data_IF_908209310569
#
_entry.id   IF_908209310569
#
_cell.length_a   1.000
_cell.length_b   1.000
_cell.length_c   1.000
_cell.angle_alpha   90.00
_cell.angle_beta   90.00
_cell.angle_gamma   90.00
#
_symmetry.space_group_name_H-M   'P 1'
#
loop_
_entity.id
_entity.type
_entity.pdbx_description
1 polymer ?
#
# COMPACT_ATOMS: atom_id res chain seq x y z
N UNK A 1 19.52 23.83 -13.21
CA UNK A 1 20.04 23.76 -11.64
C UNK A 1 19.22 23.93 -10.55
N UNK A 2 18.39 24.76 -10.50
CA UNK A 2 18.28 24.79 -8.83
C UNK A 2 17.70 23.14 -8.33
N UNK A 3 16.71 22.89 -8.66
CA UNK A 3 16.60 21.26 -8.18
C UNK A 3 17.54 20.43 -7.57
N UNK A 4 18.63 20.62 -8.41
CA UNK A 4 19.87 19.76 -7.93
C UNK A 4 20.56 20.36 -6.48
N UNK A 5 20.54 21.82 -6.45
CA UNK A 5 21.07 22.53 -5.13
C UNK A 5 20.32 22.21 -4.19
N UNK A 6 18.50 22.12 -3.80
CA UNK A 6 17.30 21.97 -2.99
C UNK A 6 17.84 19.89 -2.93
N UNK A 7 17.53 19.56 -3.73
CA UNK A 7 18.45 17.83 -3.35
C UNK A 7 19.75 18.18 -2.34
N UNK A 8 20.89 18.82 -2.69
CA UNK A 8 21.86 18.59 -1.79
C UNK A 8 21.57 19.53 -0.45
N UNK A 9 21.01 20.44 -0.29
CA UNK A 9 20.19 21.00 0.64
C UNK A 9 19.49 20.21 1.56
N UNK A 10 18.72 19.91 1.46
CA UNK A 10 17.77 18.59 1.76
C UNK A 10 18.80 17.31 2.02
N UNK A 11 19.58 16.74 2.04
CA UNK A 11 20.74 15.83 2.04
C UNK A 11 21.18 16.14 3.32
N UNK A 12 21.64 16.89 3.51
CA UNK A 12 22.45 17.69 4.25
C UNK A 12 21.42 18.07 5.79
N UNK A 13 20.46 18.53 5.95
CA UNK A 13 19.51 18.82 6.90
C UNK A 13 19.34 17.02 7.23
N UNK A 14 18.86 16.27 6.51
CA UNK A 14 18.30 14.42 7.23
C UNK A 14 19.66 14.20 7.33
N UNK A 15 20.96 14.20 6.96
CA UNK A 15 21.90 14.02 7.77
C UNK A 15 22.33 14.69 9.09
N UNK A 16 22.04 16.02 8.95
CA UNK A 16 22.03 16.64 10.57
C UNK A 16 20.82 16.28 11.38
N UNK A 17 19.68 16.10 11.07
CA UNK A 17 18.89 15.43 11.74
C UNK A 17 18.73 14.50 12.75
N UNK A 18 19.81 13.20 11.79
CA UNK A 18 19.68 11.72 11.91
C UNK A 18 21.21 11.78 13.27
N UNK A 19 22.01 13.01 12.66
CA UNK A 19 22.73 13.26 13.88
C UNK A 19 22.69 13.41 15.47
N UNK A 20 21.39 13.98 15.39
CA UNK A 20 21.12 14.60 16.45
C UNK A 20 21.34 16.25 16.46
N UNK A 21 21.91 16.84 15.76
CA UNK A 21 22.57 18.29 15.67
C UNK A 21 21.70 19.42 15.22
N UNK A 22 20.10 18.77 14.63
CA UNK A 22 19.26 19.50 14.36
C UNK A 22 17.65 18.61 14.74
N UNK A 23 16.55 19.49 14.74
CA UNK A 23 14.90 18.77 14.75
C UNK A 23 15.24 18.50 13.46
N UNK A 24 13.73 17.59 13.29
CA UNK A 24 13.12 17.51 11.68
C UNK A 24 12.10 18.86 11.77
N UNK A 25 11.63 19.18 12.78
CA UNK A 25 10.82 20.47 12.90
C UNK A 25 11.75 21.60 12.21
N UNK A 26 12.90 21.91 12.99
CA UNK A 26 13.70 22.94 12.26
C UNK A 26 14.09 23.01 10.87
N UNK A 27 14.75 21.55 10.43
CA UNK A 27 14.88 21.19 9.46
C UNK A 27 14.07 21.38 8.02
N UNK A 28 12.57 21.10 8.74
CA UNK A 28 11.25 21.22 8.08
C UNK A 28 10.93 22.83 7.76
N UNK A 29 11.19 23.29 8.84
CA UNK A 29 11.54 25.30 8.76
C UNK A 29 12.24 25.68 7.86
N UNK A 30 13.45 25.42 7.92
CA UNK A 30 14.97 25.99 6.77
C UNK A 30 14.32 25.43 5.71
N UNK A 31 14.03 24.27 5.06
CA UNK A 31 13.45 24.19 3.94
C UNK A 31 12.32 24.82 3.17
N UNK A 32 11.12 25.45 4.39
CA UNK A 32 9.72 26.07 4.04
C UNK A 32 8.89 25.14 3.73
N UNK A 33 8.84 24.33 4.17
CA UNK A 33 8.19 22.56 3.60
C UNK A 33 7.51 22.40 5.57
N UNK A 34 6.17 21.36 5.34
CA UNK A 34 5.98 20.88 6.68
C UNK A 34 6.10 19.78 7.38
N UNK A 35 6.29 19.78 8.20
CA UNK A 35 7.46 18.44 8.82
C UNK A 35 6.93 16.66 8.39
N UNK A 36 5.64 16.96 7.65
CA UNK A 36 5.43 15.71 7.22
C UNK A 36 5.89 15.66 5.70
N UNK A 37 5.71 16.91 5.20
CA UNK A 37 6.62 16.47 3.65
C UNK A 37 8.15 16.45 4.18
N UNK A 38 9.03 16.96 5.27
CA UNK A 38 10.42 16.68 5.22
C UNK A 38 10.26 14.67 5.41
N UNK A 39 9.44 14.46 6.54
CA UNK A 39 9.48 12.97 6.82
C UNK A 39 8.89 12.16 5.80
N UNK A 40 8.46 12.16 4.57
CA UNK A 40 8.29 11.63 3.59
C UNK A 40 9.42 12.16 2.64
N UNK A 41 9.77 13.02 2.16
CA UNK A 41 11.37 13.33 1.27
C UNK A 41 12.64 12.20 1.82
N UNK A 42 12.58 12.77 3.49
CA UNK A 42 13.85 11.76 4.66
C UNK A 42 13.42 10.22 3.95
N UNK A 43 11.98 10.01 4.39
CA UNK A 43 12.22 8.54 3.51
C UNK A 43 12.56 7.83 2.17
N UNK A 44 12.26 9.20 1.69
CA UNK A 44 12.70 8.68 -0.03
C UNK A 44 13.71 8.60 -0.19
N UNK A 45 14.88 9.98 0.28
CA UNK A 45 16.17 9.16 -0.03
C UNK A 45 16.97 8.46 1.13
N UNK A 46 16.63 8.04 1.67
CA UNK A 46 16.98 6.77 2.85
C UNK A 46 16.59 5.35 1.58
N UNK A 47 15.34 5.55 1.22
CA UNK A 47 15.01 4.15 0.14
C UNK A 47 15.85 4.07 -0.68
N UNK A 48 16.09 5.50 -1.45
CA UNK A 48 16.71 5.28 -2.44
C UNK A 48 18.17 5.24 -2.34
N UNK A 49 19.15 5.72 -1.05
CA UNK A 49 20.49 5.32 -0.63
C UNK A 49 20.25 3.44 -0.64
N UNK A 50 19.64 3.15 0.05
CA UNK A 50 19.67 1.68 0.33
C UNK A 50 19.64 0.71 -1.35
N UNK A 51 18.59 1.47 -2.21
CA UNK A 51 18.87 1.05 -3.53
C UNK A 51 19.72 0.92 -4.08
N UNK A 52 20.70 1.77 -4.30
CA UNK A 52 21.66 2.52 -4.71
C UNK A 52 23.15 1.40 -3.79
N UNK A 53 23.11 1.42 -2.84
CA UNK A 53 23.90 0.79 -1.98
C UNK A 53 24.26 -0.70 -2.08
N UNK A 54 22.34 -1.55 -2.45
CA UNK A 54 22.43 -2.59 -2.73
C UNK A 54 23.29 -3.24 -4.16
N UNK A 55 23.68 -4.34 -3.30
CA UNK A 55 24.76 -5.15 -4.53
C UNK A 55 23.57 -5.50 -6.02
N UNK A 56 24.37 -4.84 -6.78
CA UNK A 56 23.87 -4.73 -8.37
C UNK A 56 24.08 -6.20 -8.81
N UNK A 57 23.23 -7.11 -9.18
CA UNK A 57 23.73 -8.21 -9.68
C UNK A 57 24.82 -8.28 -10.54
N UNK A 58 25.73 -9.04 -10.57
CA UNK A 58 27.01 -8.42 -11.59
C UNK A 58 26.32 -9.73 -13.21
N UNK A 59 26.51 -8.64 -13.94
CA UNK A 59 25.70 -8.92 -15.48
C UNK A 59 25.55 -7.29 -16.18
N UNK A 60 25.77 -7.21 -17.58
CA UNK A 60 24.92 -6.27 -17.98
C UNK A 60 23.85 -6.06 -18.21
N UNK A 61 23.44 -4.26 -17.26
CA UNK A 61 22.23 -4.00 -16.89
C UNK A 61 20.88 -4.63 -17.74
N UNK A 62 20.34 -5.29 -17.06
CA UNK A 62 18.81 -5.36 -17.85
C UNK A 62 18.72 -4.63 -18.43
N UNK A 63 18.21 -4.65 -19.63
CA UNK A 63 18.12 -3.75 -20.59
C UNK A 63 16.94 -2.80 -20.19
N UNK A 64 16.73 -1.59 -20.90
CA UNK A 64 15.40 -0.90 -20.37
C UNK A 64 14.19 -1.39 -20.60
N UNK A 65 13.87 -1.02 -19.20
CA UNK A 65 12.38 -1.43 -18.89
C UNK A 65 11.78 -1.82 -20.44
N UNK A 66 11.36 -3.33 -20.53
CA UNK A 66 10.63 -3.63 -21.89
C UNK A 66 9.13 -2.68 -21.54
N UNK A 67 8.45 -1.99 -22.42
CA UNK A 67 7.54 -1.25 -22.17
C UNK A 67 6.53 -1.94 -22.24
N UNK A 68 6.30 -3.23 -23.24
CA UNK A 68 5.45 -4.28 -23.25
C UNK A 68 4.96 -5.08 -21.27
N UNK A 69 6.71 -5.37 -21.10
CA UNK A 69 6.28 -5.41 -19.30
C UNK A 69 5.68 -4.85 -18.69
N UNK A 70 6.14 -3.28 -18.89
CA UNK A 70 5.37 -2.27 -17.66
C UNK A 70 3.69 -2.59 -18.41
N UNK A 71 3.55 -2.72 -19.46
CA UNK A 71 2.02 -2.76 -20.26
C UNK A 71 1.49 -4.02 -19.47
N UNK A 72 1.81 -5.23 -19.32
CA UNK A 72 1.41 -6.39 -18.75
C UNK A 72 0.88 -6.18 -17.77
N UNK A 73 2.06 -5.71 -16.50
CA UNK A 73 1.76 -5.52 -15.36
C UNK A 73 0.72 -4.53 -14.74
N UNK A 74 0.34 -3.55 -15.77
CA UNK A 74 -0.70 -2.73 -15.79
C UNK A 74 -2.03 -3.21 -16.09
N UNK A 75 -2.24 -3.82 -16.99
CA UNK A 75 -3.27 -4.93 -17.25
C UNK A 75 -3.38 -6.11 -16.07
N UNK A 76 -2.25 -6.74 -15.42
CA UNK A 76 -2.45 -7.72 -14.68
C UNK A 76 -2.95 -6.59 -13.29
N UNK A 77 -2.60 -5.82 -12.81
CA UNK A 77 -2.98 -5.04 -12.10
C UNK A 77 -4.39 -4.34 -12.30
N UNK A 78 -4.92 -4.45 -12.76
CA UNK A 78 -6.35 -3.81 -13.48
C UNK A 78 -7.63 -5.01 -12.93
N UNK A 79 -6.73 -5.91 -14.02
CA UNK A 79 -7.55 -7.15 -13.87
C UNK A 79 -7.66 -7.54 -12.42
N UNK A 80 -6.57 -7.87 -11.80
CA UNK A 80 -6.96 -8.44 -10.43
C UNK A 80 -7.98 -7.66 -9.92
N UNK A 81 -8.02 -6.18 -9.60
CA UNK A 81 -8.68 -5.15 -9.00
C UNK A 81 -10.36 -5.69 -9.30
N UNK A 82 -10.52 -5.48 -11.05
CA UNK A 82 -11.88 -6.03 -11.52
C UNK A 82 -12.85 -7.55 -10.77
N UNK A 83 -11.63 -8.30 -10.91
CA UNK A 83 -11.79 -9.42 -10.20
C UNK A 83 -12.36 -10.03 -8.66
N UNK A 84 -11.50 -9.15 -7.76
CA UNK A 84 -11.78 -8.69 -6.57
C UNK A 84 -13.28 -8.18 -6.34
N UNK A 85 -13.58 -7.22 -7.43
CA UNK A 85 -15.04 -6.27 -7.48
C UNK A 85 -16.07 -6.89 -7.75
N UNK A 86 -15.81 -8.03 -8.57
CA UNK A 86 -16.87 -8.93 -8.97
C UNK A 86 -17.19 -10.10 -7.69
N UNK A 87 -15.77 -10.68 -7.26
CA UNK A 87 -15.92 -11.38 -6.38
C UNK A 87 -16.80 -10.89 -5.04
N UNK A 88 -16.51 -9.69 -4.33
CA UNK A 88 -17.35 -9.10 -3.43
C UNK A 88 -19.16 -9.12 -3.86
N UNK A 89 -19.16 -8.49 -4.88
CA UNK A 89 -20.38 -8.89 -6.16
C UNK A 89 -20.98 -10.18 -5.34
N UNK A 90 -20.12 -10.85 -5.92
CA UNK A 90 -20.94 -12.79 -5.36
C UNK A 90 -21.05 -12.56 -3.97
N UNK A 91 -20.11 -12.42 -3.22
CA UNK A 91 -20.51 -12.59 -1.68
C UNK A 91 -21.64 -11.74 -1.60
N UNK A 92 -21.85 -10.25 -1.68
CA UNK A 92 -22.84 -9.76 -1.50
C UNK A 92 -24.31 -10.13 -2.09
N UNK A 93 -24.37 -11.02 -3.12
CA UNK A 93 -25.42 -11.49 -3.84
C UNK A 93 -25.75 -12.73 -3.02
N UNK A 94 -24.85 -13.75 -2.82
CA UNK A 94 -24.94 -14.77 -1.66
C UNK A 94 -25.53 -15.00 -0.09
N UNK A 95 -25.00 -13.86 0.47
CA UNK A 95 -25.62 -12.95 1.73
C UNK A 95 -26.78 -12.60 1.52
N UNK A 96 -27.46 -11.73 0.83
CA UNK A 96 -28.85 -11.39 0.39
C UNK A 96 -29.77 -12.19 0.06
N UNK A 97 -29.76 -13.87 -0.74
CA UNK A 97 -29.84 -15.11 -0.87
C UNK A 97 -30.65 -15.74 0.29
N UNK A 98 -29.51 -15.94 0.83
CA UNK A 98 -29.04 -16.58 2.52
C UNK A 98 -30.38 -16.01 3.26
N UNK A 99 -29.96 -14.50 3.51
CA UNK A 99 -30.70 -13.99 4.44
C UNK A 99 -32.59 -13.60 3.80
N UNK A 100 -32.91 -13.60 2.55
CA UNK A 100 -34.13 -13.64 1.94
C UNK A 100 -34.52 -15.48 2.60
N UNK A 101 -33.76 -16.63 2.60
CA UNK A 101 -34.14 -18.32 2.79
C UNK A 101 -34.15 -18.42 4.21
N UNK A 102 -34.80 -17.21 5.05
CA UNK A 102 -34.42 -16.78 6.79
C UNK A 102 -34.82 -18.86 6.95
N UNK A 103 -34.52 -18.59 8.66
CA UNK A 103 -34.27 -20.15 9.08
C UNK A 103 -35.09 -20.85 8.93
N UNK A 104 -34.89 -21.94 8.49
CA UNK A 104 -36.30 -23.20 8.20
C UNK A 104 -36.19 -23.70 10.21
N UNK A 105 -37.67 -23.36 10.78
CA UNK A 105 -37.90 -23.75 11.90
C UNK A 105 -38.13 -25.36 11.98
N UNK A 106 -37.24 -25.69 12.55
CA UNK A 106 -37.28 -26.94 13.01
C UNK A 106 -38.51 -27.68 13.78
N UNK A 107 -39.39 -28.39 13.56
CA UNK A 107 -40.47 -28.72 14.55
C UNK A 107 -39.64 -29.29 15.61
N UNK A 108 -39.98 -29.57 16.90
CA UNK A 108 -39.71 -30.47 17.85
C UNK A 108 -41.32 -30.77 18.06
N UNK A 109 -41.83 -32.32 17.32
CA UNK A 109 -42.78 -33.27 17.74
C UNK A 109 -42.52 -34.66 18.42
N UNK A 110 -42.45 -34.19 19.98
CA UNK A 110 -43.20 -35.19 20.48
C UNK A 110 -42.84 -34.92 21.96
N UNK A 111 -44.28 -35.05 22.74
CA UNK A 111 -44.85 -35.55 23.96
C UNK A 111 -46.05 -35.92 23.56
N UNK A 112 -46.94 -37.27 23.11
CA UNK A 112 -47.24 -38.03 24.23
C UNK A 112 -48.81 -37.59 25.32
N UNK A 113 -49.54 -38.39 25.50
CA UNK A 113 -50.35 -38.85 26.35
C UNK A 113 -51.48 -37.55 26.98
N UNK A 114 -52.99 -37.84 26.65
CA UNK A 114 -53.91 -38.75 26.63
C UNK A 114 -54.53 -38.30 28.28
N UNK A 115 -55.53 -38.32 28.02
CA UNK A 115 -57.05 -38.20 29.34
C UNK A 115 -57.53 -36.93 29.24
N UNK A 116 -58.95 -36.87 29.25
CA UNK A 116 -60.18 -37.21 29.49
C UNK A 116 -61.40 -36.74 28.81
#
# INVERSE_FOLDING_TARGET
MKATTQARQLAVLIMQVRTGQLTASAAAQQMGISRKTYYQWERRALEGMMKELAPRPPGRPERPVDPEKEQLQRKIQDLERELTSNQQLIEIRERLQQARQGPSKKNPKSSRRSSS
#
